data_IF_598278160265
#
_entry.id   IF_598278160265
#
_cell.length_a   1.000
_cell.length_b   1.000
_cell.length_c   1.000
_cell.angle_alpha   90.00
_cell.angle_beta   90.00
_cell.angle_gamma   90.00
#
_symmetry.space_group_name_H-M   'P 1'
#
loop_
_entity.id
_entity.type
_entity.pdbx_description
1 polymer ?
#
# COMPACT_ATOMS: atom_id res chain seq x y z
N UNK A 1 -11.87 17.51 25.72
CA UNK A 1 -11.82 17.69 24.09
C UNK A 1 -10.79 16.14 23.88
N UNK A 2 -11.45 15.37 22.65
CA UNK A 2 -10.89 14.00 22.27
C UNK A 2 -10.17 14.88 20.99
N UNK A 3 -9.32 14.65 21.03
CA UNK A 3 -8.37 14.88 20.24
C UNK A 3 -8.15 13.64 18.98
N UNK A 4 -8.86 13.73 18.09
CA UNK A 4 -9.18 12.82 16.93
C UNK A 4 -7.67 12.40 17.14
N UNK A 5 -7.39 10.75 17.23
CA UNK A 5 -6.01 10.63 17.33
C UNK A 5 -6.51 9.80 15.98
N UNK A 6 -5.20 10.35 15.04
CA UNK A 6 -5.16 9.57 13.45
C UNK A 6 -4.44 8.08 14.15
N UNK A 7 -4.97 7.63 13.52
CA UNK A 7 -4.21 5.92 13.78
C UNK A 7 -2.77 6.22 13.13
N UNK A 8 -2.13 6.25 13.73
CA UNK A 8 -0.76 5.71 13.12
C UNK A 8 -0.78 4.82 11.81
N UNK A 9 -0.06 5.11 10.88
CA UNK A 9 0.21 4.72 9.36
C UNK A 9 1.34 4.67 9.02
N UNK A 10 1.45 3.54 7.99
CA UNK A 10 2.81 3.42 6.86
C UNK A 10 2.02 3.56 5.53
N UNK A 11 2.86 4.60 5.07
CA UNK A 11 2.52 4.50 3.47
C UNK A 11 3.62 3.87 2.73
N UNK A 12 3.14 2.79 1.81
CA UNK A 12 4.31 2.03 0.92
C UNK A 12 3.69 2.17 -0.42
N UNK A 13 4.63 2.29 -0.95
CA UNK A 13 4.91 2.59 -3.11
C UNK A 13 5.32 1.80 -3.55
N UNK A 14 4.40 1.35 -5.10
CA UNK A 14 4.58 0.28 -5.62
C UNK A 14 4.24 0.71 -6.98
N UNK A 15 5.12 0.28 -8.28
CA UNK A 15 5.14 0.87 -9.42
C UNK A 15 4.98 -0.69 -10.43
N UNK A 16 4.00 -0.96 -11.20
CA UNK A 16 3.36 -2.28 -11.97
C UNK A 16 4.69 -2.12 -13.00
N UNK A 17 5.16 -3.36 -12.68
CA UNK A 17 6.19 -3.81 -14.01
C UNK A 17 5.35 -4.07 -14.80
N UNK A 18 5.18 -3.36 -15.95
CA UNK A 18 4.51 -3.96 -17.42
C UNK A 18 5.13 -5.27 -17.82
N UNK A 19 6.16 -6.04 -17.62
CA UNK A 19 6.43 -6.65 -18.44
C UNK A 19 5.99 -8.69 -17.41
N UNK A 20 5.95 -8.31 -16.42
CA UNK A 20 5.72 -9.37 -15.14
C UNK A 20 3.96 -8.92 -14.87
N UNK A 21 3.48 -8.03 -15.41
CA UNK A 21 2.00 -7.70 -14.34
C UNK A 21 2.17 -7.52 -12.81
N UNK A 22 3.09 -7.58 -12.09
CA UNK A 22 3.63 -7.33 -10.91
C UNK A 22 4.01 -6.10 -10.27
N UNK A 23 3.27 -5.38 -9.06
CA UNK A 23 3.57 -4.48 -8.49
C UNK A 23 4.94 -4.31 -7.29
N UNK A 24 5.90 -3.88 -7.96
CA UNK A 24 7.32 -3.76 -7.06
C UNK A 24 7.31 -2.66 -6.64
N UNK A 25 7.63 -3.29 -4.77
CA UNK A 25 7.71 -2.00 -4.03
C UNK A 25 9.36 -1.24 -4.45
N UNK A 26 8.50 0.10 -4.35
CA UNK A 26 9.62 1.09 -4.33
C UNK A 26 10.98 1.36 -3.01
N UNK A 27 11.93 1.17 -3.03
CA UNK A 27 12.84 1.71 -2.20
C UNK A 27 12.60 2.23 -0.82
N UNK A 28 12.55 1.81 0.30
CA UNK A 28 12.38 3.00 1.37
C UNK A 28 13.50 3.42 2.44
N UNK A 29 13.42 4.15 2.92
CA UNK A 29 14.95 4.66 3.81
C UNK A 29 13.93 4.01 5.08
N UNK A 30 13.26 3.44 5.41
CA UNK A 30 12.92 2.69 6.74
C UNK A 30 12.11 1.41 5.89
N UNK A 31 12.70 0.10 5.89
CA UNK A 31 11.95 -0.89 5.08
C UNK A 31 10.39 -1.43 6.29
N UNK A 32 9.63 -1.56 5.04
CA UNK A 32 8.17 -1.93 5.66
C UNK A 32 7.91 -3.37 5.33
N UNK A 33 8.31 -4.50 6.40
CA UNK A 33 8.24 -6.03 6.04
C UNK A 33 7.13 -6.38 6.40
N UNK A 34 6.00 -6.00 6.67
CA UNK A 34 5.08 -6.90 6.01
C UNK A 34 4.34 -6.64 5.04
N UNK A 35 4.17 -6.02 3.96
CA UNK A 35 4.17 -5.83 3.05
C UNK A 35 5.17 -7.03 2.19
N UNK A 36 5.00 -7.59 1.57
CA UNK A 36 5.83 -8.20 0.44
C UNK A 36 6.29 -7.58 -0.80
N UNK A 37 7.74 -7.53 -1.31
CA UNK A 37 8.34 -6.95 -2.12
C UNK A 37 7.83 -6.59 -3.52
N UNK A 38 6.66 -7.60 -3.99
CA UNK A 38 5.90 -7.40 -5.13
C UNK A 38 4.53 -7.57 -4.53
N UNK A 39 3.33 -7.27 -4.89
CA UNK A 39 1.72 -7.48 -5.27
C UNK A 39 1.40 -7.76 -6.67
N UNK A 40 0.14 -8.49 -6.70
CA UNK A 40 -0.37 -9.31 -7.96
C UNK A 40 -1.94 -8.42 -7.91
N UNK A 41 -2.44 -7.91 -8.65
CA UNK A 41 -3.67 -8.01 -9.04
C UNK A 41 -4.44 -8.91 -9.76
N UNK A 42 -5.31 -9.77 -9.46
CA UNK A 42 -5.81 -10.95 -9.80
C UNK A 42 -7.62 -10.82 -9.99
N UNK A 43 -8.04 -11.05 -10.76
CA UNK A 43 -10.11 -11.29 -10.79
C UNK A 43 -9.85 -12.52 -9.83
N UNK A 44 -10.96 -12.36 -8.58
CA UNK A 44 -11.26 -13.67 -7.84
C UNK A 44 -12.40 -14.40 -8.21
N UNK A 45 -12.74 -15.43 -7.91
CA UNK A 45 -13.69 -16.61 -8.23
C UNK A 45 -14.22 -17.28 -6.47
N UNK A 46 -13.79 -16.67 -6.06
CA UNK A 46 -13.73 -17.00 -4.53
C UNK A 46 -14.97 -16.54 -3.96
N UNK A 47 -16.01 -17.11 -3.96
CA UNK A 47 -17.51 -16.45 -3.48
C UNK A 47 -17.29 -15.50 -2.32
N UNK A 48 -16.71 -15.99 -1.35
CA UNK A 48 -16.49 -15.74 0.28
C UNK A 48 -16.04 -14.06 0.00
N UNK A 49 -15.02 -13.91 -1.27
CA UNK A 49 -14.51 -12.45 -1.32
C UNK A 49 -15.18 -11.73 -1.79
N UNK A 50 -15.78 -12.31 -3.18
CA UNK A 50 -17.41 -11.48 -4.14
C UNK A 50 -18.38 -11.34 -2.96
N UNK A 51 -18.66 -12.64 -2.20
CA UNK A 51 -19.71 -11.57 -1.07
C UNK A 51 -19.51 -10.50 -0.05
N UNK A 52 -18.13 -10.29 0.18
CA UNK A 52 -17.66 -9.11 0.74
C UNK A 52 -17.54 -8.07 -0.08
N UNK A 53 -17.89 -8.17 -1.69
CA UNK A 53 -18.02 -7.10 -2.21
C UNK A 53 -16.55 -6.68 -3.62
N UNK A 54 -15.93 -7.75 -3.34
CA UNK A 54 -14.14 -7.57 -4.07
C UNK A 54 -14.54 -8.38 -5.08
N UNK A 55 -14.30 -7.67 -6.70
CA UNK A 55 -14.36 -8.82 -7.66
C UNK A 55 -12.62 -9.23 -8.01
N UNK A 56 -11.97 -8.50 -7.36
CA UNK A 56 -10.56 -8.61 -7.48
C UNK A 56 -9.89 -8.69 -6.52
N UNK A 57 -8.82 -9.36 -6.11
CA UNK A 57 -8.03 -9.84 -5.13
C UNK A 57 -6.57 -9.24 -5.11
N UNK A 58 -5.55 -8.76 -4.08
CA UNK A 58 -4.34 -8.17 -4.35
C UNK A 58 -3.52 -9.57 -3.72
N UNK A 59 -2.94 -10.36 -3.87
CA UNK A 59 -1.44 -11.33 -3.40
C UNK A 59 -0.29 -11.03 -3.22
N UNK A 60 0.17 -10.75 -2.47
CA UNK A 60 1.88 -11.30 -2.62
C UNK A 60 2.37 -12.88 -2.97
N UNK A 61 4.06 -12.89 -3.15
CA UNK A 61 4.38 -14.14 -3.77
C UNK A 61 3.84 -15.74 -2.99
N UNK A 62 3.54 -16.57 -3.45
CA UNK A 62 3.54 -17.84 -2.87
C UNK A 62 4.65 -18.67 -2.04
N UNK A 63 4.20 -18.84 -1.26
CA UNK A 63 5.31 -19.99 -0.73
C UNK A 63 4.49 -21.34 -0.03
N UNK A 64 4.83 -21.96 -0.44
CA UNK A 64 4.36 -23.47 0.05
C UNK A 64 2.78 -23.78 -0.27
N UNK A 65 2.33 -23.07 -1.58
CA UNK A 65 0.93 -22.80 -1.76
C UNK A 65 0.39 -22.28 -1.20
N UNK A 66 0.81 -21.10 -0.09
CA UNK A 66 0.39 -20.42 0.76
C UNK A 66 0.42 -18.71 0.21
N UNK A 67 0.02 -17.83 -0.21
CA UNK A 67 -0.04 -16.43 -0.47
C UNK A 67 0.28 -15.87 1.00
N UNK A 68 2.18 -14.98 0.75
CA UNK A 68 2.53 -14.71 2.26
C UNK A 68 1.28 -13.33 2.07
N UNK A 69 0.57 -13.07 1.57
CA UNK A 69 -0.24 -11.62 1.87
C UNK A 69 -1.63 -12.08 1.16
N UNK A 70 -2.49 -11.56 1.39
CA UNK A 70 -3.37 -11.76 0.41
C UNK A 70 -5.19 -11.41 1.16
N UNK A 71 -5.61 -10.63 0.35
CA UNK A 71 -6.79 -9.50 0.42
C UNK A 71 -7.57 -9.31 -0.24
N UNK A 72 -8.73 -9.25 -0.37
CA UNK A 72 -9.45 -9.17 -1.41
C UNK A 72 -9.70 -7.30 -1.60
N UNK A 73 -9.57 -6.62 -2.85
CA UNK A 73 -9.33 -5.28 -2.83
C UNK A 73 -11.25 -4.79 -2.98
N UNK A 74 -11.78 -4.30 -1.86
CA UNK A 74 -13.52 -3.78 -1.78
C UNK A 74 -13.30 -2.28 -2.70
N UNK A 75 -14.00 -1.93 -3.49
CA UNK A 75 -14.04 -0.60 -4.13
C UNK A 75 -14.88 0.73 -2.72
N UNK A 76 -13.83 1.20 -2.61
CA UNK A 76 -14.20 2.41 -1.47
C UNK A 76 -15.80 3.29 -2.14
N UNK A 77 -16.00 3.10 -3.51
CA UNK A 77 -16.86 4.23 -4.11
C UNK A 77 -16.24 5.26 -4.35
N UNK A 78 -15.07 5.46 -4.61
CA UNK A 78 -14.08 6.15 -5.27
C UNK A 78 -13.35 5.69 -6.42
N UNK A 79 -13.34 6.08 -8.51
CA UNK A 79 -12.40 5.57 -8.72
C UNK A 79 -11.04 5.51 -8.30
N UNK A 80 -9.78 4.54 -8.87
CA UNK A 80 -8.72 4.01 -8.08
C UNK A 80 -8.69 3.70 -6.52
N UNK A 81 -10.14 4.22 -5.66
CA UNK A 81 -9.45 3.73 -4.37
C UNK A 81 -10.34 2.63 -3.62
N UNK A 82 -9.87 1.68 -3.03
CA UNK A 82 -10.33 0.24 -2.46
C UNK A 82 -9.58 0.05 -1.04
N UNK A 83 -10.20 -0.28 -0.46
CA UNK A 83 -9.98 -1.44 0.88
C UNK A 83 -9.83 -3.00 1.33
N UNK A 84 -8.86 -2.89 2.22
CA UNK A 84 -8.70 -4.46 2.13
C UNK A 84 -8.64 -4.69 4.18
N UNK A 85 -8.23 -6.25 4.46
CA UNK A 85 -7.41 -5.99 5.58
C UNK A 85 -6.48 -7.27 5.39
N UNK A 86 -5.64 -7.17 6.42
CA UNK A 86 -4.25 -8.16 6.82
C UNK A 86 -4.72 -8.61 8.49
N UNK A 87 -4.93 -9.75 8.35
CA UNK A 87 -5.00 -10.92 9.49
C UNK A 87 -4.06 -11.25 9.98
N UNK A 88 -3.37 -10.55 11.65
CA UNK A 88 -2.65 -11.57 12.30
C UNK A 88 -2.63 -11.71 13.59
N UNK A 89 -2.30 -13.16 13.65
CA UNK A 89 -2.31 -13.11 15.36
C UNK A 89 -0.89 -13.06 15.78
N UNK A 90 -0.78 -12.22 16.85
CA UNK A 90 -0.42 -11.78 17.74
C UNK A 90 0.01 -12.27 19.16
N UNK A 91 0.85 -13.47 19.65
CA UNK A 91 0.74 -13.56 20.73
C UNK A 91 -1.06 -14.17 21.59
N UNK A 92 -1.65 -14.84 20.80
CA UNK A 92 -2.59 -15.33 20.69
C UNK A 92 -4.09 -14.84 20.51
N UNK A 93 -3.52 -13.45 19.98
CA UNK A 93 -4.82 -12.58 19.76
C UNK A 93 -4.81 -12.21 18.08
N UNK A 94 -6.21 -12.36 17.66
CA UNK A 94 -6.19 -11.76 16.51
C UNK A 94 -6.36 -10.29 16.18
N UNK A 95 -5.29 -9.62 15.29
CA UNK A 95 -5.40 -8.47 14.82
C UNK A 95 -5.47 -8.26 13.51
N UNK A 96 -6.61 -7.42 13.22
CA UNK A 96 -6.60 -7.24 12.07
C UNK A 96 -6.41 -5.59 11.81
N UNK A 97 -5.66 -5.27 10.53
CA UNK A 97 -5.12 -4.53 10.03
C UNK A 97 -6.08 -3.88 8.96
N UNK A 98 -5.96 -1.97 8.84
CA UNK A 98 -7.25 -1.68 7.80
C UNK A 98 -5.70 -1.28 7.01
N UNK A 99 -6.21 -1.96 5.46
CA UNK A 99 -5.58 -0.94 4.25
C UNK A 99 -6.35 -0.53 3.23
N UNK A 100 -5.51 0.58 2.95
CA UNK A 100 -6.07 1.38 1.78
C UNK A 100 -5.49 1.78 0.89
N UNK A 101 -5.61 0.84 -0.88
CA UNK A 101 -5.16 1.04 -1.59
C UNK A 101 -5.63 2.60 -2.93
N UNK A 102 -4.83 2.95 -3.07
CA UNK A 102 -4.89 3.59 -4.05
C UNK A 102 -4.38 3.52 -5.45
N UNK A 103 -4.77 3.20 -6.82
CA UNK A 103 -4.37 3.12 -7.85
C UNK A 103 -4.42 4.33 -8.87
N UNK A 104 -3.13 4.64 -9.00
CA UNK A 104 -2.97 6.20 -10.11
C UNK A 104 -2.21 5.95 -11.18
N UNK A 105 -2.02 7.20 -11.45
CA UNK A 105 -1.63 6.71 -13.09
C UNK A 105 -1.64 5.80 -14.53
N UNK A 106 -3.31 5.63 -14.47
CA UNK A 106 -3.87 4.29 -15.28
C UNK A 106 -3.21 3.18 -14.54
N UNK A 107 -3.36 2.90 -13.15
CA UNK A 107 -2.94 1.83 -12.48
C UNK A 107 -1.29 1.64 -12.33
N UNK A 108 -0.76 2.07 -12.82
CA UNK A 108 1.01 2.21 -13.11
C UNK A 108 1.14 1.94 -11.53
N UNK A 109 0.88 2.94 -10.91
CA UNK A 109 1.33 3.17 -9.48
C UNK A 109 0.52 2.80 -8.41
N UNK A 110 0.62 1.51 -7.53
CA UNK A 110 0.07 1.53 -6.20
C UNK A 110 0.56 2.32 -4.98
N UNK A 111 -0.65 2.76 -4.40
CA UNK A 111 0.23 3.41 -3.36
C UNK A 111 -1.08 2.25 -1.97
N UNK A 112 0.13 1.89 -0.89
CA UNK A 112 -0.72 1.36 -0.01
C UNK A 112 -0.36 2.25 0.93
N UNK A 113 -1.57 2.43 2.10
CA UNK A 113 -1.47 2.91 2.95
C UNK A 113 -2.06 1.88 4.46
N UNK A 114 -1.06 1.42 5.07
CA UNK A 114 -1.03 0.12 6.31
C UNK A 114 -1.28 1.30 7.07
N UNK A 115 -2.70 0.69 8.44
CA UNK A 115 -3.17 0.74 9.44
C UNK A 115 -2.88 -0.23 10.69
N UNK A 116 -1.81 -0.12 11.22
CA UNK A 116 -1.32 -1.92 12.18
C UNK A 116 -2.42 -1.55 13.11
N UNK A 117 -3.13 -2.49 13.60
CA UNK A 117 -4.39 -2.94 14.46
C UNK A 117 -5.55 -2.05 14.58
N UNK A 118 -5.51 -1.35 13.05
CA UNK A 118 -6.81 -0.47 13.13
C UNK A 118 -7.92 -0.98 12.08
N UNK A 119 -9.21 -1.44 13.00
CA UNK A 119 -9.89 -2.22 12.02
C UNK A 119 -11.52 -1.65 12.58
N UNK A 120 -11.92 -0.81 12.04
CA UNK A 120 -13.64 -0.47 12.01
C UNK A 120 -14.50 -1.39 11.94
N UNK A 121 -15.33 -1.11 13.35
CA UNK A 121 -16.14 -2.15 13.74
C UNK A 121 -17.13 -2.92 12.34
N UNK A 122 -17.54 -2.28 11.47
CA UNK A 122 -18.58 -2.41 10.56
C UNK A 122 -17.90 -1.74 9.20
N UNK A 123 -18.84 -2.77 7.94
CA UNK A 123 -18.10 -2.11 6.47
C UNK A 123 -18.49 -0.57 5.97
N UNK A 124 -19.70 -0.49 7.09
CA UNK A 124 -20.17 1.32 6.32
C UNK A 124 -19.30 2.31 7.23
N UNK A 125 -18.30 2.02 7.97
CA UNK A 125 -18.04 2.74 8.62
C UNK A 125 -16.46 2.63 8.19
N UNK A 126 -16.23 1.84 7.83
CA UNK A 126 -15.06 1.46 6.99
C UNK A 126 -14.96 2.47 5.65
N UNK A 127 -16.15 2.12 4.87
CA UNK A 127 -15.98 2.81 3.59
C UNK A 127 -16.21 4.43 4.01
N UNK A 128 -17.04 4.82 5.20
CA UNK A 128 -16.89 6.43 5.33
C UNK A 128 -15.21 7.01 5.34
N UNK A 129 -14.92 5.91 6.45
CA UNK A 129 -12.97 6.63 6.74
C UNK A 129 -12.53 6.61 5.67
N UNK A 130 -12.34 5.40 4.59
CA UNK A 130 -11.81 5.21 3.39
C UNK A 130 -11.96 6.70 2.60
N UNK A 131 -13.65 6.72 2.73
CA UNK A 131 -14.04 7.95 1.73
C UNK A 131 -13.38 9.31 2.11
N UNK A 132 -13.46 9.85 3.51
CA UNK A 132 -12.77 10.81 4.35
C UNK A 132 -11.11 11.06 4.20
N UNK A 133 -10.34 9.65 4.30
CA UNK A 133 -9.01 9.64 4.05
C UNK A 133 -8.75 10.39 2.60
N UNK A 134 -9.48 9.58 1.61
CA UNK A 134 -9.18 9.71 0.11
C UNK A 134 -9.54 11.38 0.09
N UNK A 135 -10.45 11.88 0.45
CA UNK A 135 -10.71 13.46 -0.02
C UNK A 135 -9.45 14.20 0.63
N UNK A 136 -9.03 14.16 2.08
CA UNK A 136 -8.14 14.10 2.25
C UNK A 136 -6.51 14.63 1.52
N UNK A 137 -6.65 12.87 1.11
CA UNK A 137 -5.24 12.60 0.49
C UNK A 137 -5.26 13.33 -0.64
N UNK A 138 -6.05 13.68 -1.59
CA UNK A 138 -6.01 14.41 -3.04
C UNK A 138 -6.14 16.16 -2.72
N UNK A 139 -6.04 16.48 -1.22
CA UNK A 139 -5.70 17.39 -1.10
C UNK A 139 -4.58 18.10 -0.65
N UNK A 140 -4.03 17.18 -0.23
CA UNK A 140 -2.66 17.37 -0.13
C UNK A 140 -1.63 15.55 -0.62
N UNK A 141 -1.19 16.12 -2.29
CA UNK A 141 -0.61 15.35 -2.78
C UNK A 141 0.74 14.86 -1.97
N UNK A 142 0.67 13.65 -1.89
CA UNK A 142 2.09 12.82 -1.42
C UNK A 142 3.35 14.02 -1.87
N UNK A 143 3.99 14.53 -0.75
CA UNK A 143 5.21 15.19 -1.11
C UNK A 143 6.68 15.07 -2.46
N UNK A 144 6.85 15.03 -3.00
CA UNK A 144 7.48 14.46 -4.46
C UNK A 144 8.99 14.15 -3.33
N UNK A 145 8.86 12.84 -3.82
CA UNK A 145 10.28 12.10 -2.97
C UNK A 145 11.29 12.48 -3.57
N UNK A 146 12.05 13.65 -2.97
CA UNK A 146 13.17 14.10 -3.29
C UNK A 146 14.42 12.98 -4.12
N UNK A 147 14.55 13.02 -5.35
CA UNK A 147 15.39 12.28 -6.36
C UNK A 147 16.75 12.70 -5.17
N UNK A 148 17.22 11.87 -4.72
CA UNK A 148 18.53 12.21 -4.76
C UNK A 148 19.61 12.18 -5.95
N UNK A 149 19.82 12.88 -6.58
CA UNK A 149 21.24 12.81 -7.52
C UNK A 149 22.01 12.39 -7.07
N UNK A 150 22.57 11.65 -7.65
CA UNK A 150 23.89 10.84 -7.62
C UNK A 150 24.80 12.01 -7.83
N UNK A 151 25.51 12.11 -6.57
CA UNK A 151 27.35 13.00 -6.65
C UNK A 151 27.99 12.96 -7.58
N UNK A 152 27.87 14.09 -7.98
CA UNK A 152 28.97 13.88 -9.28
C UNK A 152 30.21 14.08 -8.72
N UNK A 153 31.08 12.99 -9.26
CA UNK A 153 32.24 13.12 -8.43
C UNK A 153 32.99 14.63 -9.31
N UNK A 154 33.78 15.37 -8.09
CA UNK A 154 34.42 16.14 -8.43
C UNK A 154 35.90 15.54 -9.41
N UNK A 155 36.14 15.50 -10.07
CA UNK A 155 37.21 15.68 -11.01
C UNK A 155 38.42 16.53 -9.98
N UNK A 156 39.47 15.60 -9.38
CA UNK A 156 40.51 16.44 -8.45
C UNK A 156 41.70 16.61 -10.03
N UNK A 157 41.74 18.02 -9.95
CA UNK A 157 42.21 18.58 -10.81
C UNK A 157 43.21 19.31 -10.15
N UNK A 158 44.73 18.36 -9.55
CA UNK A 158 46.09 18.91 -9.56
C UNK A 158 46.85 19.33 -10.71
N UNK A 159 46.64 20.55 -11.32
CA UNK A 159 47.70 20.97 -11.86
C UNK A 159 48.21 22.03 -11.13
N UNK A 160 49.82 21.74 -10.94
CA UNK A 160 50.92 23.02 -10.28
C UNK A 160 51.89 21.93 -10.02
N UNK A 161 53.10 22.11 -10.81
CA UNK A 161 53.60 23.41 -11.58
C UNK A 161 54.91 23.96 -11.20
N UNK A 162 56.06 23.26 -11.14
CA UNK A 162 57.15 23.95 -10.97
C UNK A 162 58.50 22.74 -10.49
#
# INVERSE_FOLDING_TARGET
MTHPVSPSNRVIRYTLDGASGWYVKEPQRIAYAKLPERLKVEATRMQAIRDNGASEVIHGPSKGGRWQFFTGLIPAGRPGWYFGNDREEQGGRKLNSLLIFQFIDNDRTLIVTYFPGWYVHNREERVKFVRAFADRADRMPPAPIAQTSPLTLFPNNSNGGM
#
